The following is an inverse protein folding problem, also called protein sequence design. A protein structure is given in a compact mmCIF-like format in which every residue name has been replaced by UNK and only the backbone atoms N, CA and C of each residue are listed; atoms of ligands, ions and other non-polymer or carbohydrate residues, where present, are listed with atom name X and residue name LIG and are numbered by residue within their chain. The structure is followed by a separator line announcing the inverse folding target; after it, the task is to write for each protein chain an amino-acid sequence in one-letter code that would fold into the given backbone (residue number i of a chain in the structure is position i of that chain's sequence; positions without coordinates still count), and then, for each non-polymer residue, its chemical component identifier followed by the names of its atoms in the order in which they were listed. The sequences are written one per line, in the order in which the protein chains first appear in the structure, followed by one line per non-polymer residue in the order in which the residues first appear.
data_IF_650789939980
#
_entry.id   IF_650789939980
#
_cell.length_a   1.000
_cell.length_b   1.000
_cell.length_c   1.000
_cell.angle_alpha   90.00
_cell.angle_beta   90.00
_cell.angle_gamma   90.00
#
_symmetry.space_group_name_H-M   'P 1'
#
loop_
_entity.id
_entity.type
_entity.pdbx_description
1 polymer ?
#
# COMPACT_ATOMS: atom_id res chain seq x y z
N UNK A 1 21.43 -0.36 -4.66
CA UNK A 1 21.10 -0.94 -5.05
C UNK A 1 21.34 -2.18 -5.01
N UNK A 2 20.26 -3.15 -5.25
CA UNK A 2 20.06 -4.57 -5.32
C UNK A 2 19.81 -5.38 -6.67
N UNK A 3 20.99 -6.23 -7.30
CA UNK A 3 20.79 -6.64 -8.62
C UNK A 3 20.46 -5.88 -9.43
N UNK A 4 21.11 -4.65 -9.85
CA UNK A 4 21.32 -3.52 -10.85
C UNK A 4 19.79 -2.76 -10.57
N UNK A 5 19.03 -3.03 -9.53
CA UNK A 5 18.04 -2.26 -9.69
C UNK A 5 17.82 -1.19 -8.46
N UNK A 6 17.43 -0.17 -8.53
CA UNK A 6 17.69 0.81 -7.82
C UNK A 6 16.40 0.76 -6.67
N UNK A 7 16.86 0.87 -5.30
CA UNK A 7 15.93 0.68 -4.40
C UNK A 7 16.21 1.45 -3.59
N UNK A 8 14.58 2.69 -2.85
CA UNK A 8 14.61 3.13 -1.76
C UNK A 8 13.80 2.55 -0.83
N UNK A 9 13.90 3.42 0.75
CA UNK A 9 12.62 2.65 1.70
C UNK A 9 12.28 3.78 2.39
N UNK A 10 11.06 3.93 2.75
CA UNK A 10 10.34 5.32 3.48
C UNK A 10 9.80 4.57 4.58
N UNK A 11 10.07 4.88 5.45
CA UNK A 11 9.65 4.23 7.02
C UNK A 11 9.23 4.99 7.05
N UNK A 12 7.87 4.29 8.14
CA UNK A 12 7.01 4.93 8.94
C UNK A 12 5.69 5.92 8.26
N UNK A 13 5.14 5.18 6.95
CA UNK A 13 4.27 5.94 6.02
C UNK A 13 2.90 5.48 6.70
N UNK A 14 2.65 5.86 7.80
CA UNK A 14 1.25 5.48 8.49
C UNK A 14 0.36 6.58 8.56
N UNK A 15 -1.00 5.71 7.71
CA UNK A 15 -2.43 6.80 7.46
C UNK A 15 -2.39 6.73 6.57
N UNK A 16 -3.58 6.82 5.62
CA UNK A 16 -3.79 7.16 4.21
C UNK A 16 -3.56 8.01 3.59
N UNK A 17 -3.78 9.39 3.85
CA UNK A 17 -3.68 10.33 3.45
C UNK A 17 -1.86 10.69 3.72
N UNK A 18 -1.03 10.38 4.39
CA UNK A 18 0.58 10.09 4.47
C UNK A 18 1.13 9.33 3.34
N UNK A 19 0.22 7.83 3.43
CA UNK A 19 0.88 6.96 2.11
C UNK A 19 0.21 7.68 1.22
N UNK A 20 -0.34 8.03 0.90
CA UNK A 20 -0.79 9.15 -0.53
C UNK A 20 0.20 10.18 -1.44
N UNK A 21 0.20 10.66 -0.27
CA UNK A 21 1.22 11.87 -0.72
C UNK A 21 2.69 10.89 -0.77
N UNK A 22 3.12 10.23 0.07
CA UNK A 22 4.43 9.64 -0.64
C UNK A 22 4.16 8.74 -1.84
N UNK A 23 3.28 8.66 -2.14
CA UNK A 23 3.60 7.37 -3.24
C UNK A 23 3.73 8.10 -4.34
N UNK A 24 2.48 9.25 -4.64
CA UNK A 24 2.44 10.39 -5.20
C UNK A 24 3.99 11.04 -5.54
N UNK A 25 4.65 11.51 -4.75
CA UNK A 25 5.92 12.39 -4.86
C UNK A 25 6.96 11.15 -5.40
N UNK A 26 6.57 10.00 -5.08
CA UNK A 26 7.81 8.65 -5.57
C UNK A 26 7.84 8.27 -6.82
N UNK A 27 6.06 8.45 -7.49
CA UNK A 27 5.70 8.40 -8.85
C UNK A 27 6.33 9.17 -9.66
N UNK A 28 5.68 10.72 -9.47
CA UNK A 28 6.48 12.04 -9.48
C UNK A 28 8.11 11.96 -9.64
N UNK A 29 8.66 11.12 -8.97
CA UNK A 29 9.91 10.91 -9.14
C UNK A 29 10.63 9.87 -9.77
N UNK A 30 10.10 9.26 -10.70
CA UNK A 30 10.13 8.05 -11.67
C UNK A 30 10.27 6.70 -10.65
N UNK A 31 9.76 6.43 -9.76
CA UNK A 31 9.24 5.03 -9.00
C UNK A 31 8.16 4.48 -10.05
N UNK A 32 8.89 2.96 -10.30
CA UNK A 32 8.00 2.29 -11.35
C UNK A 32 7.20 1.19 -10.31
N UNK A 33 7.44 1.09 -9.59
CA UNK A 33 6.91 0.11 -8.47
C UNK A 33 7.26 0.33 -7.24
N UNK A 34 6.01 0.29 -6.40
CA UNK A 34 5.54 0.83 -4.74
C UNK A 34 5.27 -0.69 -4.31
N UNK A 35 6.34 -0.85 -3.13
CA UNK A 35 5.53 -2.45 -2.41
C UNK A 35 5.44 -1.79 -1.00
N UNK A 36 4.25 -1.41 -0.53
CA UNK A 36 3.93 -1.65 1.02
C UNK A 36 4.06 -2.47 1.75
N UNK A 37 4.92 -2.29 2.68
CA UNK A 37 5.18 -3.69 3.78
C UNK A 37 5.08 -2.99 4.63
N UNK A 38 3.91 -3.67 5.70
CA UNK A 38 3.52 -3.25 7.31
C UNK A 38 2.61 -4.40 7.77
N UNK A 39 2.57 -4.29 9.16
CA UNK A 39 2.05 -5.34 9.66
C UNK A 39 0.27 -5.47 9.65
N UNK A 40 -0.88 -6.24 10.13
CA UNK A 40 -1.73 -6.12 9.91
C UNK A 40 -2.29 -7.20 11.12
N UNK A 41 -3.46 -6.81 11.44
CA UNK A 41 -4.07 -7.93 12.30
C UNK A 41 -4.95 -8.81 11.53
N UNK A 42 -5.25 -9.92 12.58
CA UNK A 42 -5.67 -11.10 11.53
C UNK A 42 -7.26 -11.11 12.40
N UNK A 43 -8.18 -10.83 11.28
CA UNK A 43 -9.72 -11.19 10.95
C UNK A 43 -10.09 -12.26 10.67
N UNK A 44 -10.53 -13.48 11.41
CA UNK A 44 -10.97 -14.34 10.88
C UNK A 44 -9.85 -15.83 11.15
N UNK A 45 -10.11 -17.01 11.20
CA UNK A 45 -9.07 -18.07 10.87
C UNK A 45 -7.85 -18.14 10.11
N UNK A 46 -7.12 -17.67 10.29
CA UNK A 46 -5.73 -17.45 9.51
C UNK A 46 -4.71 -18.00 10.21
N UNK A 47 -4.41 -19.49 9.37
CA UNK A 47 -2.73 -19.95 10.11
C UNK A 47 -1.99 -19.14 10.18
N UNK A 48 -1.48 -19.09 11.54
CA UNK A 48 -1.04 -18.22 12.38
C UNK A 48 0.90 -18.97 12.13
N UNK A 49 1.11 -19.75 11.66
CA UNK A 49 2.25 -20.00 11.06
C UNK A 49 2.58 -19.58 9.82
N UNK A 50 1.78 -18.94 9.24
CA UNK A 50 1.89 -17.95 8.08
C UNK A 50 2.44 -16.74 8.45
N UNK A 51 3.69 -16.24 8.53
CA UNK A 51 4.39 -15.14 8.86
C UNK A 51 3.86 -13.89 7.78
N UNK A 52 3.39 -14.25 6.63
CA UNK A 52 3.12 -13.17 5.56
C UNK A 52 2.02 -13.25 4.91
N UNK A 53 1.64 -12.27 4.53
CA UNK A 53 -0.02 -12.58 3.52
C UNK A 53 0.37 -11.54 2.23
N UNK A 54 0.14 -11.84 0.87
CA UNK A 54 0.16 -11.13 -0.42
C UNK A 54 -1.15 -10.72 -0.18
N UNK A 55 -1.59 -9.08 -0.27
CA UNK A 55 -2.84 -8.44 0.14
C UNK A 55 -2.87 -8.15 -1.45
N UNK A 56 -3.92 -8.55 -2.05
CA UNK A 56 -4.49 -7.82 -3.69
C UNK A 56 -5.29 -7.45 -3.10
N UNK A 57 -6.29 -7.35 -2.90
CA UNK A 57 -7.24 -6.26 -2.29
C UNK A 57 -7.74 -5.58 -1.09
N UNK A 58 -8.08 -4.53 -1.00
CA UNK A 58 -8.57 -3.81 0.18
C UNK A 58 -10.07 -2.86 0.59
N UNK A 59 -10.53 -3.20 1.51
CA UNK A 59 -11.88 -2.48 2.10
C UNK A 59 -11.39 -0.97 2.16
N UNK A 60 -11.97 -0.09 1.21
CA UNK A 60 -11.18 1.74 1.29
C UNK A 60 -12.01 2.43 2.79
N UNK A 61 -11.63 1.91 3.91
CA UNK A 61 -12.26 2.87 5.11
C UNK A 61 -11.25 3.83 5.58
N UNK A 62 -10.28 4.30 4.81
CA UNK A 62 -9.64 4.97 4.71
C UNK A 62 -9.81 6.59 4.95
N UNK A 63 -10.93 6.80 4.14
CA UNK A 63 -11.24 8.34 3.89
C UNK A 63 -10.41 9.05 2.62
N UNK A 64 -9.06 8.80 2.74
CA UNK A 64 -8.85 9.72 1.67
C UNK A 64 -8.57 9.08 0.21
N UNK A 65 -8.89 8.12 -0.16
CA UNK A 65 -9.26 7.30 -1.28
C UNK A 65 -10.55 7.82 -1.85
N UNK A 66 -11.48 7.91 -1.21
CA UNK A 66 -13.06 8.53 -1.63
C UNK A 66 -12.64 10.33 -2.37
N UNK A 67 -11.60 10.55 -2.01
CA UNK A 67 -11.29 12.13 -2.76
C UNK A 67 -10.79 11.94 -4.21
N UNK A 68 -10.48 10.52 -4.53
CA UNK A 68 -9.87 10.32 -5.72
C UNK A 68 -10.81 9.44 -6.59
N UNK A 69 -11.28 8.36 -5.81
CA UNK A 69 -12.16 7.65 -6.53
C UNK A 69 -13.41 7.19 -5.85
N UNK A 70 -14.64 7.27 -7.44
CA UNK A 70 -15.93 6.62 -6.45
C UNK A 70 -15.92 5.68 -5.70
N UNK A 71 -17.24 5.87 -4.25
CA UNK A 71 -17.12 4.65 -3.26
C UNK A 71 -17.01 3.41 -3.42
N UNK A 72 -18.16 3.51 -4.74
CA UNK A 72 -19.15 2.29 -5.19
C UNK A 72 -17.40 1.05 -6.19
N UNK A 73 -15.98 2.21 -6.04
CA UNK A 73 -15.04 1.42 -7.06
C UNK A 73 -14.40 0.59 -5.35
N UNK A 74 -14.08 -0.52 -6.16
CA UNK A 74 -12.84 -1.39 -4.85
C UNK A 74 -11.39 -0.82 -5.07
N UNK A 75 -10.76 -1.08 -3.55
CA UNK A 75 -9.56 -1.17 -4.10
C UNK A 75 -8.83 -2.17 -4.90
N UNK A 76 -9.07 -2.83 -5.86
CA UNK A 76 -7.82 -3.46 -7.15
C UNK A 76 -6.74 -2.65 -7.46
N UNK A 77 -5.60 -2.46 -7.58
CA UNK A 77 -4.54 -2.39 -8.61
C UNK A 77 -4.34 -0.70 -8.56
N UNK A 78 -5.09 -0.24 -7.63
CA UNK A 78 -4.40 1.42 -8.02
C UNK A 78 -4.60 2.06 -6.81
N UNK A 79 -2.75 2.14 -6.47
CA UNK A 79 -2.62 3.06 -5.07
C UNK A 79 -3.29 2.89 -3.62
N UNK A 80 -2.98 1.91 -3.18
CA UNK A 80 -2.70 1.71 -1.66
C UNK A 80 -1.56 0.87 -1.40
#
# INVERSE_FOLDING_TARGET
EIDGQALGIVPYAVGASYAVLVAEQLFVSGCELLISITSAGIIGDIDEEKGFALITEAVRDEGTSYHYLPAHLPAYQTLC
#
